data_IF_653875011393
#
_entry.id   IF_653875011393
#
_cell.length_a   1.000
_cell.length_b   1.000
_cell.length_c   1.000
_cell.angle_alpha   90.00
_cell.angle_beta   90.00
_cell.angle_gamma   90.00
#
_symmetry.space_group_name_H-M   'P 1'
#
loop_
_entity.id
_entity.type
_entity.pdbx_description
1 polymer ?
#
# COMPACT_ATOMS: atom_id res chain seq x y z
N UNK A 1 19.46 5.04 9.40
CA UNK A 1 19.00 6.12 8.04
C UNK A 1 20.09 6.61 7.99
N UNK A 2 20.79 7.96 8.00
CA UNK A 2 21.66 8.80 7.50
C UNK A 2 22.85 7.52 6.57
N UNK A 3 23.28 6.63 6.63
CA UNK A 3 23.78 5.70 5.91
C UNK A 3 23.09 4.90 4.72
N UNK A 4 21.59 4.61 4.99
CA UNK A 4 20.62 4.33 4.21
C UNK A 4 20.41 5.23 2.90
N UNK A 5 19.94 6.66 3.22
CA UNK A 5 19.56 7.91 2.40
C UNK A 5 20.34 8.59 2.34
N UNK A 6 20.22 9.30 0.98
CA UNK A 6 21.20 10.60 0.94
C UNK A 6 20.72 11.92 1.60
N UNK A 7 20.74 12.24 3.38
CA UNK A 7 20.55 13.31 3.68
C UNK A 7 20.50 14.83 2.99
N UNK A 8 21.70 15.13 2.05
CA UNK A 8 22.04 16.16 1.51
C UNK A 8 21.18 16.94 0.46
N UNK A 9 20.82 15.13 -0.38
CA UNK A 9 19.70 15.30 -1.35
C UNK A 9 18.28 15.40 -0.21
N UNK A 10 17.84 14.82 0.65
CA UNK A 10 16.71 15.23 1.18
C UNK A 10 16.45 16.46 2.11
N UNK A 11 17.79 17.30 2.46
CA UNK A 11 17.81 18.58 2.95
C UNK A 11 17.29 19.39 1.37
N UNK A 12 17.90 19.83 0.35
CA UNK A 12 18.08 20.06 -0.72
C UNK A 12 16.24 20.09 -1.50
N UNK A 13 15.86 19.17 -1.44
CA UNK A 13 14.32 18.91 -1.72
C UNK A 13 13.28 19.73 -0.52
N UNK A 14 14.00 19.32 1.16
CA UNK A 14 13.11 19.85 2.15
C UNK A 14 13.70 21.35 1.84
N UNK A 15 14.11 22.15 1.63
CA UNK A 15 14.64 23.65 2.36
C UNK A 15 14.06 24.30 0.62
N UNK A 16 13.40 23.91 -0.07
CA UNK A 16 12.77 24.49 -1.21
C UNK A 16 11.40 25.38 -0.85
N UNK A 17 11.65 26.37 -0.98
CA UNK A 17 10.01 27.24 -1.00
C UNK A 17 8.93 26.71 -0.94
N UNK A 18 9.26 26.05 -2.21
CA UNK A 18 7.49 25.78 -2.77
C UNK A 18 7.18 23.99 -2.26
N UNK A 19 8.14 23.69 -1.59
CA UNK A 19 8.42 21.98 -0.52
C UNK A 19 7.43 22.20 0.51
N UNK A 20 5.70 21.98 0.73
CA UNK A 20 5.90 22.17 2.83
C UNK A 20 5.19 20.52 2.72
N UNK A 21 5.56 20.30 3.44
CA UNK A 21 4.76 18.67 4.11
C UNK A 21 4.36 19.24 6.31
N UNK A 22 3.24 17.89 6.15
CA UNK A 22 2.78 17.67 7.17
C UNK A 22 3.31 16.37 7.81
N UNK A 23 3.88 15.94 8.89
CA UNK A 23 4.66 14.38 9.20
C UNK A 23 3.73 14.54 11.00
N UNK A 24 2.86 13.39 10.91
CA UNK A 24 2.09 13.09 12.10
C UNK A 24 2.38 12.04 13.03
N UNK A 25 3.01 12.15 13.80
CA UNK A 25 3.21 11.02 14.87
C UNK A 25 2.11 10.13 15.36
N UNK A 26 0.66 10.88 15.72
CA UNK A 26 -0.33 10.03 16.28
C UNK A 26 -0.07 10.18 17.56
N UNK A 27 0.92 10.74 18.02
CA UNK A 27 1.13 10.58 19.75
C UNK A 27 2.07 8.94 19.93
N UNK A 28 2.19 8.74 18.97
CA UNK A 28 2.90 7.02 18.99
C UNK A 28 4.49 7.31 19.28
N UNK A 29 4.66 5.93 19.22
CA UNK A 29 6.45 6.01 19.42
C UNK A 29 7.26 6.50 18.45
N UNK A 30 6.84 6.94 17.56
CA UNK A 30 7.31 7.69 16.31
C UNK A 30 7.76 9.25 16.29
N UNK A 31 6.91 9.53 17.21
CA UNK A 31 7.60 10.86 17.92
C UNK A 31 8.82 11.42 17.90
N UNK A 32 9.62 10.84 18.48
CA UNK A 32 10.35 10.95 19.13
C UNK A 32 11.79 11.19 17.95
N UNK A 33 11.86 10.06 17.43
CA UNK A 33 12.46 9.44 15.87
C UNK A 33 11.85 10.88 14.50
N UNK A 34 10.70 10.97 14.52
CA UNK A 34 10.61 12.05 13.50
C UNK A 34 10.75 13.89 13.94
N UNK A 35 10.91 14.09 15.21
CA UNK A 35 11.73 15.35 15.27
C UNK A 35 13.13 15.41 15.30
N UNK A 36 13.87 14.08 15.99
CA UNK A 36 15.48 13.78 15.38
C UNK A 36 15.94 13.85 14.34
N UNK A 37 15.02 13.12 13.37
CA UNK A 37 15.43 12.86 12.01
C UNK A 37 14.70 14.19 11.31
N UNK A 38 13.63 14.35 11.46
CA UNK A 38 13.15 15.81 10.48
C UNK A 38 13.85 17.16 10.73
N UNK A 39 13.33 17.34 12.27
CA UNK A 39 13.82 18.50 12.57
C UNK A 39 15.28 19.19 12.96
N UNK A 40 15.95 18.05 13.66
CA UNK A 40 17.44 18.18 13.99
C UNK A 40 18.65 17.47 13.04
N UNK A 41 17.57 16.90 12.33
CA UNK A 41 19.16 16.32 11.18
C UNK A 41 18.34 16.80 9.74
N UNK A 42 17.13 17.21 9.57
CA UNK A 42 16.84 17.34 7.88
C UNK A 42 16.47 19.14 8.06
N UNK A 43 16.60 19.56 9.28
CA UNK A 43 16.18 21.04 9.27
C UNK A 43 14.47 21.78 8.75
N UNK A 44 13.58 20.75 9.11
CA UNK A 44 12.38 20.66 9.14
C UNK A 44 12.22 21.36 10.15
N UNK A 45 11.02 22.32 9.97
CA UNK A 45 10.01 23.29 11.33
C UNK A 45 9.21 22.50 11.71
N UNK A 46 9.34 22.32 13.49
CA UNK A 46 8.59 21.69 14.13
C UNK A 46 7.12 22.14 14.30
N UNK A 47 6.48 23.00 13.51
CA UNK A 47 5.12 23.35 13.22
C UNK A 47 5.08 22.20 12.02
N UNK A 48 5.87 21.42 11.57
CA UNK A 48 5.53 20.80 10.70
C UNK A 48 5.45 19.39 10.85
N UNK A 49 5.36 19.17 12.69
CA UNK A 49 5.33 17.90 12.76
C UNK A 49 4.57 18.16 13.79
N UNK A 50 3.32 17.13 13.78
CA UNK A 50 1.99 16.97 14.57
C UNK A 50 2.25 15.78 15.78
N UNK A 51 1.48 16.10 16.59
CA UNK A 51 1.71 15.15 18.00
C UNK A 51 2.97 13.81 17.88
N UNK A 52 4.08 14.90 18.21
CA UNK A 52 5.40 13.91 18.14
C UNK A 52 5.95 13.97 19.50
N UNK A 53 4.67 13.90 20.49
CA UNK A 53 4.75 13.65 21.94
C UNK A 53 4.16 12.19 21.95
N UNK A 54 5.18 11.39 22.65
CA UNK A 54 4.39 10.07 22.67
C UNK A 54 3.62 10.18 23.91
N UNK A 55 1.96 9.71 24.27
CA UNK A 55 0.88 10.12 24.93
C UNK A 55 0.72 8.29 25.10
N UNK A 56 0.30 7.79 26.62
CA UNK A 56 0.14 5.86 27.05
C UNK A 56 -1.43 5.91 26.50
N UNK A 57 -2.54 6.75 25.81
CA UNK A 57 -3.40 6.91 25.42
C UNK A 57 -3.65 7.28 23.69
N UNK A 58 -2.55 7.86 23.40
CA UNK A 58 -2.51 8.36 21.97
C UNK A 58 -3.16 9.78 22.21
N UNK A 59 -3.17 10.04 22.84
CA UNK A 59 -3.95 11.66 22.64
C UNK A 59 -5.59 11.33 22.44
N UNK A 60 -6.25 10.03 23.49
CA UNK A 60 -7.36 9.93 22.89
C UNK A 60 -7.43 9.46 21.78
N UNK A 61 -6.63 9.56 20.61
CA UNK A 61 -6.33 8.91 19.08
C UNK A 61 -6.08 7.49 18.82
N UNK A 62 -6.63 7.06 17.53
CA UNK A 62 -6.42 5.64 17.14
C UNK A 62 -5.34 6.01 16.37
N UNK A 63 -4.29 5.03 17.02
CA UNK A 63 -3.10 5.26 16.25
C UNK A 63 -2.36 4.03 15.15
N UNK A 64 -3.54 4.23 14.04
CA UNK A 64 -3.36 3.92 12.65
C UNK A 64 -3.44 4.72 11.93
N UNK A 65 -3.04 4.68 10.84
CA UNK A 65 -2.53 5.82 9.94
C UNK A 65 -3.32 5.27 9.02
N UNK A 66 -5.05 5.45 8.81
CA UNK A 66 -5.56 5.56 7.57
C UNK A 66 -6.88 6.43 7.05
N UNK A 67 -7.51 6.45 6.40
CA UNK A 67 -8.05 7.51 6.07
C UNK A 67 -9.48 7.75 6.72
N UNK A 68 -9.82 7.24 7.97
CA UNK A 68 -10.80 6.99 9.14
C UNK A 68 -9.91 7.71 10.38
N UNK A 69 -9.29 7.32 10.95
CA UNK A 69 -8.41 7.68 12.16
C UNK A 69 -7.29 8.44 12.01
N UNK A 70 -6.41 8.51 10.64
CA UNK A 70 -6.00 9.79 10.44
C UNK A 70 -6.47 11.07 9.66
N UNK A 71 -7.64 11.37 9.56
CA UNK A 71 -9.06 12.53 9.07
C UNK A 71 -8.05 13.70 9.38
N UNK A 72 -7.42 14.26 10.62
CA UNK A 72 -7.32 15.61 10.42
C UNK A 72 -5.70 15.80 9.12
N UNK A 73 -4.70 14.77 9.04
CA UNK A 73 -3.98 14.45 8.16
C UNK A 73 -4.35 14.52 6.85
N UNK A 74 -5.65 13.75 6.81
CA UNK A 74 -6.50 13.84 5.52
C UNK A 74 -6.70 15.19 5.06
N UNK A 75 -7.19 15.84 5.94
CA UNK A 75 -8.33 17.12 5.60
C UNK A 75 -7.25 18.27 5.44
N UNK A 76 -6.31 18.09 6.57
CA UNK A 76 -4.93 19.18 6.03
C UNK A 76 -4.64 18.97 4.45
N UNK A 77 -4.29 17.93 4.09
CA UNK A 77 -3.59 17.75 2.61
C UNK A 77 -5.36 17.89 1.30
N UNK A 78 -6.26 18.23 1.88
CA UNK A 78 -7.53 18.88 0.95
C UNK A 78 -8.05 17.29 0.39
N UNK A 79 -8.34 15.90 1.28
CA UNK A 79 -9.25 15.12 0.79
C UNK A 79 -10.22 14.96 1.78
N UNK A 80 -10.79 14.31 1.34
CA UNK A 80 -12.47 13.96 1.88
C UNK A 80 -11.84 12.35 2.64
N UNK A 81 -13.05 11.79 2.76
CA UNK A 81 -13.08 10.14 4.07
C UNK A 81 -12.72 9.38 3.20
N UNK A 82 -12.72 9.56 1.90
CA UNK A 82 -12.76 8.35 0.64
C UNK A 82 -11.20 8.55 -0.15
N UNK A 83 -10.66 9.05 0.54
CA UNK A 83 -9.24 9.60 -0.36
C UNK A 83 -9.74 10.78 -1.67
N UNK A 84 -10.60 11.01 -2.21
CA UNK A 84 -10.77 11.63 -3.22
C UNK A 84 -10.68 13.31 -2.94
N UNK A 85 -10.07 14.27 -3.83
CA UNK A 85 -9.79 15.26 -3.83
C UNK A 85 -11.26 15.76 -2.94
N UNK A 86 -11.05 16.92 -2.02
CA UNK A 86 -12.17 17.87 -1.36
C UNK A 86 -12.39 18.97 -2.19
N UNK A 87 -13.69 19.05 -2.89
CA UNK A 87 -14.35 19.89 -3.59
C UNK A 87 -13.97 21.26 -3.11
N UNK A 88 -14.23 21.40 -1.96
CA UNK A 88 -14.03 22.48 -0.85
C UNK A 88 -12.88 23.17 -0.14
N UNK A 89 -11.84 22.34 -0.48
CA UNK A 89 -10.35 22.43 -0.08
C UNK A 89 -9.42 22.65 -2.18
N UNK A 90 -10.48 23.01 -3.10
CA UNK A 90 -9.96 23.58 -4.47
C UNK A 90 -9.64 24.82 -4.14
N UNK A 91 -8.30 25.38 -4.76
CA UNK A 91 -7.60 26.78 -4.43
C UNK A 91 -7.26 26.82 -3.05
N UNK A 92 -7.46 26.12 -1.82
CA UNK A 92 -6.48 26.26 -0.77
C UNK A 92 -5.17 25.93 -1.14
N UNK A 93 -4.29 26.25 -0.13
CA UNK A 93 -2.86 26.16 -0.35
C UNK A 93 -3.17 24.81 0.81
N UNK A 94 -1.98 23.58 -0.05
CA UNK A 94 -2.54 22.40 1.11
C UNK A 94 -0.91 22.06 1.07
N UNK A 95 -0.53 21.30 1.82
CA UNK A 95 1.30 20.98 2.39
C UNK A 95 1.60 19.83 0.60
N UNK A 96 2.12 20.07 0.19
CA UNK A 96 2.95 19.44 -1.24
C UNK A 96 3.11 17.74 -0.71
N UNK A 97 3.28 17.53 0.59
CA UNK A 97 3.50 15.96 0.75
C UNK A 97 3.35 15.84 2.76
N UNK A 98 2.68 14.76 2.70
CA UNK A 98 2.00 14.51 3.99
C UNK A 98 2.34 13.23 4.37
N UNK A 99 2.36 12.64 5.50
CA UNK A 99 2.71 11.49 6.45
C UNK A 99 2.00 10.72 7.79
N UNK A 100 1.27 10.14 7.96
CA UNK A 100 1.07 9.89 9.63
C UNK A 100 1.88 8.29 9.69
N UNK A 101 1.99 7.95 10.85
CA UNK A 101 3.09 6.84 11.28
C UNK A 101 1.87 6.09 12.64
N UNK A 102 1.92 4.58 12.71
CA UNK A 102 1.34 4.37 13.39
C UNK A 102 1.98 3.91 15.22
N UNK A 103 0.89 3.25 16.01
CA UNK A 103 1.24 3.78 17.29
C UNK A 103 2.77 3.17 17.47
N UNK A 104 3.69 1.90 17.04
CA UNK A 104 4.83 1.40 17.16
C UNK A 104 5.80 2.05 16.00
N UNK A 105 5.29 2.60 15.15
CA UNK A 105 6.10 3.14 14.14
C UNK A 105 7.02 2.14 12.74
N UNK A 106 5.69 0.87 12.81
CA UNK A 106 5.88 -0.16 11.68
C UNK A 106 5.38 0.07 10.45
N UNK A 107 4.42 1.00 10.64
CA UNK A 107 3.19 1.29 9.45
C UNK A 107 3.61 2.53 9.24
N UNK A 108 3.18 3.14 7.79
CA UNK A 108 2.80 4.84 7.54
C UNK A 108 2.15 4.72 6.43
N UNK A 109 0.99 5.95 6.67
CA UNK A 109 0.23 6.78 5.50
C UNK A 109 0.98 7.82 4.76
N UNK A 110 0.98 7.40 3.30
CA UNK A 110 2.05 8.46 2.42
C UNK A 110 0.61 9.04 1.58
N UNK A 111 0.38 10.83 1.73
CA UNK A 111 -0.79 11.62 1.14
C UNK A 111 0.18 12.47 0.19
N UNK A 112 -0.02 12.89 -0.92
CA UNK A 112 0.13 13.73 -1.71
C UNK A 112 -0.96 15.43 -1.72
N UNK A 113 -0.42 16.53 -1.84
CA UNK A 113 -1.47 17.74 -2.07
C UNK A 113 -2.43 17.21 -2.66
N UNK A 114 -3.76 17.09 -2.28
CA UNK A 114 -4.98 16.52 -3.03
C UNK A 114 -4.96 15.06 -3.12
N UNK A 115 -3.83 14.10 -2.89
CA UNK A 115 -3.76 13.02 -3.73
C UNK A 115 -3.27 11.52 -3.21
N UNK A 116 -4.38 10.78 -2.41
CA UNK A 116 -4.29 9.69 -1.25
C UNK A 116 -3.36 8.24 -2.37
N UNK A 117 -2.27 8.24 -1.91
CA UNK A 117 -1.54 6.93 -2.14
C UNK A 117 -1.77 5.62 -1.80
N UNK A 118 -2.55 4.47 -2.48
CA UNK A 118 -2.69 3.54 -2.04
C UNK A 118 -1.31 2.86 -1.17
N UNK A 119 -1.35 2.19 -0.12
CA UNK A 119 -0.38 1.34 -0.18
C UNK A 119 0.21 0.28 -0.87
N UNK A 120 -0.65 -0.33 -1.56
CA UNK A 120 0.14 -1.14 -2.96
C UNK A 120 0.95 -0.55 -3.77
N UNK A 121 0.00 0.41 -4.19
CA UNK A 121 0.92 1.36 -5.44
C UNK A 121 1.83 1.99 -4.85
N UNK A 122 1.87 2.35 -3.27
CA UNK A 122 3.29 2.96 -2.66
C UNK A 122 4.51 1.80 -2.94
N UNK A 123 4.13 0.72 -2.55
CA UNK A 123 5.36 -0.28 -2.54
C UNK A 123 5.72 -0.44 -3.88
N UNK A 124 5.19 -0.53 -5.44
CA UNK A 124 5.42 -0.40 -6.75
C UNK A 124 6.09 0.93 -7.19
N UNK A 125 5.63 1.90 -6.64
CA UNK A 125 6.63 2.94 -6.72
C UNK A 125 7.99 3.00 -6.26
N UNK A 126 8.28 2.67 -4.86
CA UNK A 126 9.43 2.71 -4.15
C UNK A 126 9.96 1.69 -4.74
N UNK A 127 9.67 0.34 -5.51
CA UNK A 127 10.18 -0.82 -5.59
C UNK A 127 11.45 0.01 -7.31
N UNK A 128 9.83 0.70 -8.18
CA UNK A 128 10.13 1.44 -9.64
C UNK A 128 11.59 2.56 -9.20
N UNK A 129 11.37 3.23 -8.33
CA UNK A 129 12.38 3.65 -8.02
C UNK A 129 13.82 3.89 -6.84
N UNK A 130 14.10 2.82 -6.82
CA UNK A 130 15.01 2.08 -5.58
C UNK A 130 16.46 2.26 -5.90
N UNK A 131 16.64 2.83 -7.11
CA UNK A 131 17.83 3.64 -7.34
C UNK A 131 17.93 5.22 -6.88
N UNK A 132 17.07 5.65 -6.09
CA UNK A 132 16.55 6.97 -5.36
C UNK A 132 17.56 6.91 -4.31
N UNK A 133 17.71 5.58 -3.79
CA UNK A 133 18.26 5.38 -2.47
C UNK A 133 19.33 4.65 -2.29
N UNK A 134 20.71 5.47 -1.84
CA UNK A 134 22.38 4.94 -1.68
C UNK A 134 22.31 3.52 -1.09
N UNK A 135 21.84 3.02 -0.65
CA UNK A 135 21.72 1.48 0.18
C UNK A 135 21.57 0.40 -0.87
N UNK A 136 20.19 0.60 -1.87
CA UNK A 136 19.62 -0.53 -2.76
C UNK A 136 21.07 -0.04 -3.94
N UNK A 137 21.53 1.42 -4.56
CA UNK A 137 22.53 1.46 -5.70
C UNK A 137 23.83 0.93 -4.91
N UNK A 138 24.08 1.24 -4.40
CA UNK A 138 25.13 0.36 -3.39
C UNK A 138 25.39 -0.71 -3.68
N UNK A 139 24.14 -1.58 -3.70
CA UNK A 139 23.99 -2.90 -3.88
C UNK A 139 23.91 -3.60 -5.42
N UNK A 140 23.87 -2.53 -6.31
CA UNK A 140 23.73 -2.86 -7.17
C UNK A 140 22.19 -3.37 -8.30
N UNK A 141 21.18 -2.59 -7.07
CA UNK A 141 19.93 -2.35 -7.20
C UNK A 141 19.11 -3.52 -6.30
N UNK A 142 17.96 -3.37 -6.38
CA UNK A 142 16.99 -4.73 -5.95
C UNK A 142 17.22 -6.01 -6.17
N UNK A 143 17.27 -6.56 -5.56
CA UNK A 143 17.29 -8.51 -5.78
C UNK A 143 15.98 -9.01 -5.68
N UNK A 144 15.37 -8.64 -4.95
CA UNK A 144 13.65 -9.35 -5.18
C UNK A 144 13.00 -8.70 -4.59
N UNK A 145 11.77 -8.61 -4.89
CA UNK A 145 10.60 -7.79 -4.02
C UNK A 145 9.14 -8.97 -3.49
N UNK A 146 8.97 -8.63 -2.58
CA UNK A 146 7.49 -9.16 -2.13
C UNK A 146 6.17 -8.60 -1.60
N UNK A 147 5.12 -8.84 -1.45
CA UNK A 147 4.31 -8.73 -0.79
C UNK A 147 3.14 -10.02 -0.24
N UNK A 148 2.38 -9.43 0.94
CA UNK A 148 1.29 -10.33 1.09
C UNK A 148 0.37 -10.31 0.09
N UNK A 149 -0.31 -11.78 0.03
CA UNK A 149 -1.09 -12.24 -1.25
C UNK A 149 -2.23 -11.08 -1.46
N UNK A 150 -2.99 -10.60 -0.07
CA UNK A 150 -3.66 -9.67 -0.41
C UNK A 150 -3.65 -8.47 -0.84
N UNK A 151 -2.46 -7.85 -1.02
CA UNK A 151 -2.03 -6.81 -1.51
C UNK A 151 -1.94 -6.26 -3.05
N UNK A 152 -2.17 -5.41 -3.80
CA UNK A 152 -2.32 -4.97 -5.18
C UNK A 152 -0.94 -5.81 -5.80
N UNK A 153 -1.26 -6.35 -7.24
CA UNK A 153 0.13 -7.13 -8.03
C UNK A 153 0.15 -5.85 -8.66
N UNK A 154 0.09 -4.52 -8.36
CA UNK A 154 1.12 -3.07 -8.60
C UNK A 154 2.84 -3.23 -8.98
N UNK A 155 3.02 -3.98 -7.82
CA UNK A 155 4.60 -4.37 -7.99
C UNK A 155 5.10 -5.44 -8.53
N UNK A 156 4.35 -6.23 -9.49
CA UNK A 156 4.09 -7.84 -9.77
C UNK A 156 4.58 -7.28 -11.18
N UNK A 157 3.72 -5.54 -11.83
CA UNK A 157 4.66 -4.93 -12.83
C UNK A 157 5.53 -4.62 -12.93
N UNK A 158 6.34 -3.86 -12.04
CA UNK A 158 7.64 -3.40 -11.61
C UNK A 158 8.45 -4.15 -11.97
N UNK A 159 8.06 -5.95 -11.24
CA UNK A 159 9.36 -6.54 -11.24
C UNK A 159 9.13 -7.35 -12.15
N UNK A 160 8.27 -7.71 -13.05
CA UNK A 160 7.99 -7.71 -14.37
C UNK A 160 9.20 -7.20 -15.26
N UNK A 161 8.65 -6.05 -15.53
CA UNK A 161 9.09 -4.83 -16.03
C UNK A 161 10.76 -4.88 -16.16
N UNK A 162 11.44 -5.00 -14.36
CA UNK A 162 13.06 -5.26 -13.87
C UNK A 162 13.43 -6.42 -14.07
N UNK A 163 12.48 -7.30 -14.79
CA UNK A 163 13.21 -9.11 -14.16
C UNK A 163 13.65 -9.29 -12.87
N UNK A 164 12.99 -8.47 -11.79
CA UNK A 164 13.01 -9.06 -10.32
C UNK A 164 12.37 -10.23 -9.99
N UNK A 165 12.82 -10.97 -9.17
CA UNK A 165 12.07 -12.18 -8.44
C UNK A 165 10.69 -11.40 -7.64
N UNK A 166 9.91 -11.50 -7.75
CA UNK A 166 8.29 -11.36 -7.36
C UNK A 166 8.04 -12.24 -6.17
N UNK A 167 7.76 -11.75 -5.10
CA UNK A 167 7.48 -13.09 -4.05
C UNK A 167 5.73 -13.00 -3.76
N UNK A 168 4.70 -13.28 -3.73
CA UNK A 168 3.61 -13.30 -3.12
C UNK A 168 3.21 -14.32 -2.16
N UNK A 169 3.37 -13.46 -1.00
CA UNK A 169 3.36 -14.47 0.76
C UNK A 169 2.32 -14.74 1.23
N UNK A 170 1.62 -15.30 2.14
CA UNK A 170 1.09 -15.34 3.26
C UNK A 170 1.01 -13.79 3.84
N UNK A 171 -0.42 -13.53 4.67
CA UNK A 171 -0.24 -12.94 5.52
C UNK A 171 0.47 -12.75 6.87
N UNK A 172 1.89 -12.01 7.22
CA UNK A 172 2.58 -12.37 8.58
C UNK A 172 4.10 -12.01 8.09
N UNK A 173 4.66 -11.20 8.96
CA UNK A 173 6.45 -10.78 8.87
C UNK A 173 7.28 -12.15 8.50
N UNK A 174 6.57 -13.39 9.22
CA UNK A 174 7.83 -14.69 9.14
C UNK A 174 8.37 -14.71 7.99
N UNK A 175 7.06 -14.81 6.65
CA UNK A 175 7.87 -15.19 5.57
C UNK A 175 8.48 -13.99 4.36
N UNK A 176 8.75 -12.57 4.87
CA UNK A 176 9.20 -12.00 4.88
C UNK A 176 10.90 -12.07 5.60
N UNK A 177 10.69 -12.03 7.04
CA UNK A 177 12.24 -12.59 7.37
C UNK A 177 12.75 -13.93 6.78
N UNK A 178 12.15 -14.39 6.29
CA UNK A 178 13.20 -15.83 5.54
C UNK A 178 13.59 -15.68 4.92
N UNK A 179 12.38 -14.55 3.97
CA UNK A 179 13.24 -14.64 2.44
C UNK A 179 14.32 -13.41 2.98
N UNK A 180 14.84 -13.03 3.50
CA UNK A 180 15.13 -11.65 4.07
C UNK A 180 16.67 -12.63 4.68
N UNK A 181 16.61 -13.32 5.29
CA UNK A 181 17.33 -14.60 5.93
C UNK A 181 18.22 -15.60 5.10
N UNK A 182 17.55 -15.43 4.01
CA UNK A 182 17.73 -16.17 3.04
C UNK A 182 19.24 -17.37 2.71
N UNK A 183 19.95 -16.36 2.77
CA UNK A 183 21.43 -15.98 2.64
C UNK A 183 22.20 -16.08 3.93
N UNK A 184 22.15 -15.36 4.27
CA UNK A 184 23.36 -15.04 5.47
C UNK A 184 22.42 -16.15 6.82
N UNK A 185 21.65 -16.50 6.84
CA UNK A 185 21.01 -17.29 7.82
C UNK A 185 20.92 -18.92 7.58
N UNK A 186 20.35 -18.82 6.27
CA UNK A 186 19.55 -20.58 5.87
C UNK A 186 20.77 -21.02 4.73
N UNK A 187 21.75 -20.59 4.47
CA UNK A 187 22.73 -20.69 3.13
C UNK A 187 22.38 -20.79 1.70
N UNK A 188 21.17 -20.33 1.87
CA UNK A 188 20.49 -20.40 0.31
C UNK A 188 20.46 -19.67 -0.56
N UNK A 189 19.71 -19.35 -1.61
CA UNK A 189 19.85 -17.96 -1.86
C UNK A 189 19.63 -16.06 -2.22
N UNK A 190 20.75 -15.48 -1.96
CA UNK A 190 20.11 -14.27 -1.70
C UNK A 190 19.22 -13.32 -2.32
N UNK A 191 18.28 -12.89 -1.42
CA UNK A 191 17.20 -12.49 -2.25
C UNK A 191 17.46 -10.90 -1.94
N UNK A 192 18.95 -10.52 -0.99
CA UNK A 192 18.95 -9.19 -0.51
C UNK A 192 19.99 -8.47 -1.60
N UNK A 193 19.48 -6.81 -1.91
CA UNK A 193 18.19 -6.16 -0.71
C UNK A 193 16.98 -6.65 -1.13
N UNK A 194 16.00 -6.75 -1.19
CA UNK A 194 14.82 -7.44 -1.23
C UNK A 194 14.18 -6.32 -0.06
N UNK A 195 12.71 -5.56 -0.98
CA UNK A 195 11.83 -4.61 -1.02
C UNK A 195 10.62 -5.27 -0.47
N UNK A 196 9.89 -5.25 0.39
CA UNK A 196 8.61 -6.09 0.87
C UNK A 196 7.29 -5.26 1.48
N UNK A 197 6.00 -5.05 1.38
CA UNK A 197 5.11 -4.32 1.98
C UNK A 197 4.04 -5.02 2.17
N UNK A 198 2.65 -5.24 2.63
CA UNK A 198 1.44 -5.16 3.27
C UNK A 198 0.42 -4.46 2.60
N UNK A 199 -0.88 -4.38 2.95
CA UNK A 199 -1.94 -3.64 1.93
C UNK A 199 -2.20 -2.71 3.28
N UNK A 200 -1.88 -3.01 4.46
CA UNK A 200 -1.89 -2.28 6.08
C UNK A 200 -1.12 -1.62 5.77
N UNK A 201 -0.32 -0.76 4.81
CA UNK A 201 0.53 0.17 5.27
C UNK A 201 1.37 0.06 5.83
N UNK A 202 2.14 -1.44 5.57
CA UNK A 202 3.16 -1.57 6.55
C UNK A 202 3.96 -1.60 4.90
N UNK A 203 5.26 -0.91 4.92
CA UNK A 203 6.22 -1.53 4.14
C UNK A 203 7.74 -1.18 4.42
N UNK A 204 8.46 -2.35 4.16
CA UNK A 204 10.33 -2.31 4.60
C UNK A 204 11.57 -3.14 3.88
N UNK A 205 12.54 -3.01 4.07
CA UNK A 205 13.05 -3.72 3.32
C UNK A 205 14.37 -4.56 3.82
N UNK A 206 15.02 -5.33 3.27
CA UNK A 206 16.01 -6.24 4.20
C UNK A 206 17.33 -5.55 5.49
N UNK A 207 16.76 -4.01 4.92
CA UNK A 207 18.13 -3.50 6.24
C UNK A 207 17.45 -3.16 7.60
N UNK A 208 16.68 -3.84 8.13
CA UNK A 208 15.98 -4.48 9.32
C UNK A 208 14.93 -5.45 9.16
N UNK A 209 15.07 -6.12 10.34
CA UNK A 209 13.97 -7.30 10.27
C UNK A 209 12.29 -7.23 10.97
N UNK A 210 12.16 -5.78 11.01
CA UNK A 210 10.97 -5.42 11.07
C UNK A 210 10.70 -4.85 9.87
N UNK A 211 9.02 -3.69 9.74
CA UNK A 211 8.25 -3.21 9.16
C UNK A 211 8.72 -1.16 9.59
N UNK A 212 9.17 -0.65 8.20
CA UNK A 212 9.30 0.54 9.29
C UNK A 212 8.78 1.83 8.57
N UNK A 213 7.65 2.40 9.53
CA UNK A 213 7.29 3.51 8.45
C UNK A 213 8.23 5.27 8.18
N UNK A 214 8.75 5.18 8.96
CA UNK A 214 10.29 6.15 9.01
C UNK A 214 10.96 6.13 7.58
N UNK A 215 11.30 5.28 7.61
CA UNK A 215 12.14 4.59 6.59
C UNK A 215 11.22 4.33 5.55
N UNK A 216 10.08 4.54 4.95
CA UNK A 216 9.01 4.43 4.25
C UNK A 216 9.05 6.13 3.63
N UNK A 217 8.59 6.89 4.69
CA UNK A 217 9.26 8.22 4.23
C UNK A 217 10.10 8.64 3.64
N UNK A 218 10.55 8.76 4.23
CA UNK A 218 12.39 8.68 4.08
C UNK A 218 12.77 8.09 2.45
N UNK A 219 12.21 6.85 2.14
CA UNK A 219 12.62 6.98 0.60
C UNK A 219 11.79 7.42 -0.33
N UNK A 220 10.18 7.86 0.05
CA UNK A 220 9.50 8.95 -0.89
C UNK A 220 10.33 10.25 -1.11
N UNK A 221 10.98 10.65 -0.05
CA UNK A 221 11.53 11.73 0.27
C UNK A 221 12.48 11.52 -0.86
N UNK A 222 13.27 10.86 -0.59
CA UNK A 222 14.43 10.14 -1.57
C UNK A 222 13.71 10.24 -2.92
N UNK A 223 13.02 9.27 -3.88
CA UNK A 223 11.80 9.48 -5.09
C UNK A 223 11.86 11.00 -5.75
N UNK A 224 11.28 12.15 -4.62
CA UNK A 224 10.91 13.49 -4.85
C UNK A 224 12.20 13.87 -5.10
N UNK A 225 13.39 13.47 -4.38
CA UNK A 225 14.41 14.98 -4.55
C UNK A 225 15.18 13.99 -5.39
N UNK A 226 15.32 12.92 -5.76
CA UNK A 226 15.77 12.31 -7.12
C UNK A 226 15.02 12.83 -8.14
N UNK A 227 14.30 13.55 -8.37
CA UNK A 227 12.64 13.96 -9.15
C UNK A 227 12.94 15.84 -9.56
N UNK A 228 13.33 15.96 -8.39
CA UNK A 228 13.74 17.84 -8.15
C UNK A 228 15.13 18.07 -7.72
N UNK A 229 15.88 17.54 -8.52
CA UNK A 229 17.47 18.10 -8.50
C UNK A 229 17.58 19.84 -9.35
N UNK A 230 16.51 20.39 -10.15
CA UNK A 230 16.92 21.18 -10.42
C UNK A 230 16.12 22.02 -9.48
N UNK A 231 16.57 22.82 -8.28
CA UNK A 231 16.03 24.00 -7.72
C UNK A 231 14.80 25.03 -8.61
N UNK A 232 14.92 25.26 -9.40
CA UNK A 232 14.54 26.19 -10.69
C UNK A 232 13.26 26.18 -11.14
N UNK A 233 13.37 24.38 -11.48
CA UNK A 233 12.80 23.53 -12.56
C UNK A 233 10.82 23.81 -11.23
N UNK A 234 10.21 23.56 -11.95
CA UNK A 234 8.55 23.46 -11.10
C UNK A 234 8.40 22.21 -10.06
N UNK A 235 8.26 21.92 -8.74
CA UNK A 235 8.11 21.07 -8.57
C UNK A 235 7.04 19.89 -8.79
N UNK A 236 8.29 18.54 -8.56
CA UNK A 236 6.87 17.14 -9.25
C UNK A 236 6.95 16.66 -8.01
N UNK A 237 5.02 16.89 -7.35
CA UNK A 237 4.76 16.40 -6.57
C UNK A 237 4.67 14.97 -6.83
N UNK A 238 3.97 13.89 -5.44
CA UNK A 238 3.85 12.90 -5.26
C UNK A 238 2.64 12.14 -6.28
N UNK A 239 1.82 12.76 -6.68
CA UNK A 239 0.57 12.59 -7.74
C UNK A 239 1.50 12.72 -9.09
N UNK A 240 2.21 13.26 -9.52
CA UNK A 240 3.22 13.50 -10.59
C UNK A 240 3.97 12.14 -11.23
N UNK A 241 4.45 12.00 -9.48
CA UNK A 241 5.55 10.95 -9.69
C UNK A 241 4.82 9.56 -10.08
N UNK A 242 3.37 9.30 -9.19
CA UNK A 242 2.32 7.81 -9.11
C UNK A 242 1.86 8.11 -10.40
N UNK A 243 1.42 9.00 -11.24
CA UNK A 243 0.58 8.95 -12.41
C UNK A 243 2.15 8.98 -13.50
N UNK A 244 2.88 8.80 -13.86
CA UNK A 244 4.19 8.83 -14.26
C UNK A 244 4.69 7.32 -14.36
N UNK A 245 4.66 6.83 -12.35
CA UNK A 245 4.19 5.04 -12.83
C UNK A 245 3.12 4.54 -13.49
N UNK A 246 2.07 5.42 -13.07
CA UNK A 246 0.70 4.35 -13.97
C UNK A 246 1.30 4.72 -15.28
N UNK A 247 1.72 5.41 -15.77
CA UNK A 247 1.79 5.73 -17.43
C UNK A 247 2.74 4.66 -17.82
N UNK A 248 3.54 3.83 -17.17
CA UNK A 248 4.67 3.20 -17.70
C UNK A 248 4.24 1.66 -17.18
N UNK A 249 3.70 1.54 -16.19
CA UNK A 249 3.13 0.29 -15.73
C UNK A 249 1.38 -0.31 -15.59
N UNK A 250 0.64 0.73 -15.95
CA UNK A 250 -0.48 0.67 -15.84
C UNK A 250 -0.73 1.02 -14.32
N UNK A 251 -2.33 0.56 -14.23
CA UNK A 251 -2.81 1.15 -12.97
C UNK A 251 -3.62 -0.30 -12.21
N UNK A 252 -3.02 -0.56 -10.95
CA UNK A 252 -4.31 -1.40 -10.22
C UNK A 252 -5.02 -0.41 -9.37
N UNK A 253 -6.22 -0.69 -9.85
CA UNK A 253 -7.13 -0.17 -8.50
C UNK A 253 -7.57 -1.08 -7.53
N UNK A 254 -7.18 -0.77 -6.45
CA UNK A 254 -7.72 -1.71 -5.38
C UNK A 254 -8.35 -1.12 -4.26
N UNK A 255 -9.30 -1.62 -4.05
CA UNK A 255 -10.22 -1.67 -2.32
C UNK A 255 -10.30 -3.12 -1.78
N UNK A 256 -10.30 -2.68 -0.12
CA UNK A 256 -10.92 -3.85 0.61
C UNK A 256 -12.19 -3.26 1.17
N UNK A 257 -12.69 -4.19 1.18
CA UNK A 257 -14.66 -4.43 1.50
C UNK A 257 -14.53 -5.44 3.06
N UNK A 258 -14.58 -4.43 4.09
CA UNK A 258 -14.78 -5.33 5.49
C UNK A 258 -15.71 -5.57 5.87
N UNK A 259 -16.42 -6.79 6.16
CA UNK A 259 -18.07 -6.85 6.84
C UNK A 259 -17.29 -7.43 8.19
N UNK A 260 -17.84 -6.70 9.02
CA UNK A 260 -17.07 -6.95 10.37
C UNK A 260 -18.62 -7.97 11.53
N UNK A 261 -18.55 -8.37 12.20
CA UNK A 261 -19.60 -8.69 13.15
C UNK A 261 -20.72 -9.73 12.65
N UNK A 262 -20.20 -10.62 11.40
CA UNK A 262 -20.58 -11.86 10.64
C UNK A 262 -20.57 -12.39 11.12
N UNK A 263 -22.03 -13.98 11.47
CA UNK A 263 -21.38 -14.68 12.43
C UNK A 263 -20.52 -16.18 12.00
N UNK A 264 -19.64 -16.68 12.41
CA UNK A 264 -18.59 -17.15 12.22
C UNK A 264 -19.65 -18.64 10.99
N UNK A 265 -20.87 -19.03 11.29
CA UNK A 265 -21.43 -20.00 10.11
C UNK A 265 -21.57 -18.98 8.82
N UNK A 266 -21.86 -17.95 8.58
CA UNK A 266 -22.41 -17.04 7.56
C UNK A 266 -21.24 -16.50 6.92
N UNK A 267 -20.05 -16.59 8.09
CA UNK A 267 -18.77 -16.24 7.05
C UNK A 267 -18.25 -17.83 6.39
N UNK A 268 -18.27 -18.93 6.99
CA UNK A 268 -18.02 -19.98 6.81
C UNK A 268 -18.53 -19.82 5.16
N UNK A 269 -20.14 -20.12 5.44
CA UNK A 269 -20.69 -20.50 4.07
C UNK A 269 -20.56 -19.68 3.02
N UNK A 270 -20.23 -18.23 3.03
CA UNK A 270 -19.57 -17.19 2.22
C UNK A 270 -18.32 -18.17 1.28
N UNK A 271 -17.22 -18.39 2.62
CA UNK A 271 -16.27 -19.23 1.81
C UNK A 271 -16.08 -20.59 1.13
N UNK A 272 -17.06 -21.22 1.32
CA UNK A 272 -17.89 -22.65 0.98
C UNK A 272 -18.64 -22.43 -0.36
N UNK A 273 -19.29 -21.29 -0.29
CA UNK A 273 -19.98 -20.88 -1.72
C UNK A 273 -18.82 -20.86 -2.87
N UNK A 274 -17.58 -19.72 -2.69
CA UNK A 274 -16.86 -19.75 -3.47
C UNK A 274 -15.50 -20.55 -3.80
N UNK A 275 -15.32 -21.11 -3.18
CA UNK A 275 -14.02 -22.37 -2.70
C UNK A 275 -15.06 -23.62 -4.07
N UNK A 276 -16.09 -23.73 -3.81
CA UNK A 276 -17.32 -24.49 -4.88
C UNK A 276 -17.49 -23.90 -5.97
N UNK A 277 -17.13 -22.59 -6.71
CA UNK A 277 -17.67 -21.87 -7.72
C UNK A 277 -15.99 -22.43 -8.69
N UNK A 278 -16.47 -22.34 -9.85
CA UNK A 278 -15.33 -22.86 -11.15
C UNK A 278 -15.42 -21.22 -11.75
N UNK A 279 -14.11 -21.42 -12.84
CA UNK A 279 -14.11 -19.95 -13.60
C UNK A 279 -15.28 -20.00 -14.40
N UNK A 280 -15.47 -21.07 -14.96
CA UNK A 280 -16.81 -20.96 -15.96
C UNK A 280 -18.03 -20.41 -15.53
N UNK A 281 -18.38 -20.44 -14.03
CA UNK A 281 -19.34 -19.78 -13.22
C UNK A 281 -19.13 -18.29 -13.25
N UNK A 282 -17.99 -17.57 -13.20
CA UNK A 282 -17.76 -16.15 -12.98
C UNK A 282 -17.96 -15.49 -14.00
N UNK A 283 -18.88 -14.43 -14.53
CA UNK A 283 -18.80 -13.44 -15.32
C UNK A 283 -17.88 -12.52 -15.37
N UNK A 284 -17.14 -12.14 -17.31
CA UNK A 284 -16.07 -12.01 -17.32
C UNK A 284 -16.60 -10.29 -16.88
N UNK A 285 -15.24 -10.10 -16.54
CA UNK A 285 -15.02 -8.11 -16.08
C UNK A 285 -14.39 -7.89 -17.28
N UNK A 286 -15.16 -6.42 -17.78
CA UNK A 286 -14.56 -5.57 -19.03
C UNK A 286 -14.25 -6.70 -20.39
N UNK A 287 -14.64 -7.86 -20.51
CA UNK A 287 -14.46 -8.75 -21.60
C UNK A 287 -13.39 -9.90 -21.10
N UNK A 288 -12.88 -9.67 -19.79
CA UNK A 288 -11.32 -10.31 -19.28
C UNK A 288 -12.08 -11.57 -18.90
N UNK A 289 -11.86 -12.87 -19.30
CA UNK A 289 -12.25 -13.89 -18.83
C UNK A 289 -11.71 -14.69 -17.06
N UNK A 290 -12.54 -15.14 -16.47
CA UNK A 290 -11.88 -15.81 -15.50
C UNK A 290 -10.89 -16.65 -15.76
N UNK A 291 -9.83 -16.93 -15.10
CA UNK A 291 -8.76 -17.67 -16.11
C UNK A 291 -8.87 -18.94 -14.65
N UNK A 292 -8.96 -18.43 -13.29
CA UNK A 292 -8.53 -19.70 -11.87
C UNK A 292 -9.91 -18.93 -10.74
N UNK A 293 -9.88 -19.87 -9.91
CA UNK A 293 -10.50 -20.11 -8.74
C UNK A 293 -10.04 -21.24 -7.82
N UNK A 294 -9.17 -20.36 -6.55
CA UNK A 294 -8.54 -21.05 -5.95
C UNK A 294 -8.35 -20.88 -4.60
N UNK A 295 -7.88 -21.96 -3.62
CA UNK A 295 -7.44 -21.60 -2.36
C UNK A 295 -5.90 -21.28 -2.23
N UNK A 296 -5.50 -20.08 -1.58
CA UNK A 296 -3.91 -19.73 -1.94
C UNK A 296 -3.29 -20.37 -0.67
N UNK A 297 -2.46 -21.47 -1.13
CA UNK A 297 -1.70 -22.10 -0.64
C UNK A 297 0.09 -21.70 -1.28
N UNK A 298 1.10 -21.12 0.34
CA UNK A 298 2.31 -21.26 0.11
C UNK A 298 3.51 -22.17 0.73
N UNK A 299 4.02 -22.31 -0.35
CA UNK A 299 5.00 -23.25 0.33
C UNK A 299 6.93 -22.47 -0.23
N UNK A 300 7.10 -22.27 1.64
CA UNK A 300 8.12 -21.31 1.41
C UNK A 300 9.71 -21.41 1.27
N UNK A 301 10.07 -21.12 0.25
CA UNK A 301 11.31 -21.57 -0.54
C UNK A 301 12.66 -21.84 0.53
N UNK A 302 12.50 -21.14 2.20
CA UNK A 302 13.40 -20.93 2.58
C UNK A 302 13.74 -22.31 3.65
N UNK A 303 12.69 -21.90 4.33
CA UNK A 303 12.40 -23.29 5.87
C UNK A 303 10.97 -24.06 5.37
N UNK A 304 10.88 -24.58 3.94
CA UNK A 304 9.95 -25.24 3.21
C UNK A 304 8.70 -25.42 4.06
N UNK A 305 7.84 -24.68 4.68
CA UNK A 305 7.00 -24.83 5.49
C UNK A 305 5.51 -24.28 4.62
N UNK A 306 4.74 -25.37 4.67
CA UNK A 306 3.55 -25.44 3.71
C UNK A 306 2.78 -24.48 4.68
N UNK A 307 1.72 -23.61 3.74
CA UNK A 307 0.98 -22.37 4.53
C UNK A 307 -0.64 -22.73 3.49
N UNK A 308 -1.28 -23.84 3.81
CA UNK A 308 -2.53 -23.75 3.07
C UNK A 308 -3.89 -22.79 3.62
N UNK A 309 -5.14 -22.91 2.99
CA UNK A 309 -6.25 -22.18 2.90
C UNK A 309 -5.84 -20.21 3.67
N UNK A 310 -4.95 -19.67 2.88
CA UNK A 310 -4.73 -18.29 2.69
C UNK A 310 -5.75 -17.27 2.46
N UNK A 311 -6.43 -18.11 1.84
CA UNK A 311 -7.36 -16.53 1.34
C UNK A 311 -7.79 -17.37 -0.17
N UNK A 312 -9.49 -17.37 -0.39
CA UNK A 312 -9.87 -17.92 -1.79
C UNK A 312 -9.45 -16.75 -2.96
N UNK A 313 -8.89 -16.81 -4.05
CA UNK A 313 -8.61 -16.01 -5.06
C UNK A 313 -9.30 -16.50 -5.93
N UNK A 314 -10.09 -15.03 -6.85
CA UNK A 314 -10.85 -15.19 -8.28
C UNK A 314 -9.65 -14.54 -8.94
N UNK A 315 -9.60 -14.61 -10.02
CA UNK A 315 -8.17 -14.27 -11.22
C UNK A 315 -8.69 -14.08 -12.29
N UNK A 316 -8.55 -13.10 -13.30
CA UNK A 316 -8.96 -12.45 -14.52
C UNK A 316 -7.40 -12.83 -15.58
N UNK A 317 -8.24 -12.94 -16.52
CA UNK A 317 -6.48 -13.05 -17.52
C UNK A 317 -6.16 -11.73 -17.58
N UNK A 318 -6.13 -10.67 -17.48
CA UNK A 318 -5.45 -9.13 -17.47
C UNK A 318 -4.90 -9.25 -16.30
N UNK A 319 -4.92 -10.03 -15.23
CA UNK A 319 -4.30 -10.18 -13.87
C UNK A 319 -5.65 -9.21 -12.71
N UNK A 320 -6.23 -8.91 -13.16
CA UNK A 320 -8.10 -8.56 -12.25
C UNK A 320 -7.92 -9.47 -11.67
N UNK A 321 -8.45 -9.26 -10.41
CA UNK A 321 -8.53 -10.45 -9.50
C UNK A 321 -9.92 -9.85 -8.48
N UNK A 322 -10.22 -10.49 -7.66
CA UNK A 322 -11.02 -10.32 -6.43
C UNK A 322 -10.51 -11.86 -5.19
N UNK A 323 -10.64 -11.23 -3.55
CA UNK A 323 -9.82 -12.26 -2.74
C UNK A 323 -11.13 -12.22 -1.88
N UNK A 324 -11.51 -13.73 -1.43
CA UNK A 324 -11.84 -13.47 0.61
C UNK A 324 -10.76 -14.24 1.17
N UNK A 325 -10.88 -13.20 2.22
CA UNK A 325 -10.11 -13.88 3.80
C UNK A 325 -10.77 -13.51 4.83
N UNK A 326 -10.94 -14.89 5.29
CA UNK A 326 -11.51 -14.65 7.31
C UNK A 326 -10.27 -13.87 7.93
N UNK A 327 -11.32 -13.20 8.87
CA UNK A 327 -10.19 -12.68 10.29
C UNK A 327 -10.95 -13.07 11.37
N UNK A 328 -10.41 -12.85 12.51
CA UNK A 328 -11.18 -12.83 13.87
C UNK A 328 -11.81 -13.51 13.80
N UNK A 329 -11.69 -15.21 14.00
CA UNK A 329 -12.85 -15.88 14.24
C UNK A 329 -12.76 -16.61 15.73
N UNK A 330 -12.54 -15.34 16.13
CA UNK A 330 -13.00 -15.17 18.21
C UNK A 330 -14.41 -15.38 18.52
N UNK A 331 -14.29 -14.83 19.95
CA UNK A 331 -15.94 -15.23 20.82
C UNK A 331 -16.70 -13.51 20.00
N UNK A 332 -16.35 -12.82 19.74
CA UNK A 332 -16.52 -11.49 19.35
C UNK A 332 -16.98 -11.50 17.45
N UNK A 333 -17.02 -12.31 17.29
CA UNK A 333 -17.76 -12.90 15.39
C UNK A 333 -16.61 -12.71 14.47
N UNK A 334 -17.23 -13.11 13.47
CA UNK A 334 -15.85 -13.07 12.39
C UNK A 334 -16.20 -12.22 11.26
N UNK A 335 -14.69 -11.75 10.67
CA UNK A 335 -14.74 -10.68 9.42
C UNK A 335 -14.53 -11.32 8.70
N UNK A 336 -15.36 -11.05 7.24
CA UNK A 336 -15.04 -11.36 5.65
C UNK A 336 -14.62 -9.96 4.96
N UNK A 337 -12.97 -10.16 4.88
CA UNK A 337 -12.43 -9.18 4.14
C UNK A 337 -12.56 -9.75 2.30
N UNK A 338 -12.94 -8.60 1.47
CA UNK A 338 -13.15 -8.83 0.54
C UNK A 338 -12.69 -7.94 0.02
N UNK A 339 -11.36 -7.88 -1.13
CA UNK A 339 -10.14 -7.30 -1.51
C UNK A 339 -10.66 -6.98 -3.01
N UNK A 340 -10.72 -6.26 -3.96
CA UNK A 340 -11.13 -5.58 -4.99
C UNK A 340 -9.97 -5.16 -5.63
N UNK A 341 -9.50 -5.95 -6.74
CA UNK A 341 -8.45 -5.47 -7.73
C UNK A 341 -8.65 -5.03 -9.03
N UNK A 342 -8.58 -4.43 -10.05
CA UNK A 342 -9.22 -4.37 -11.41
C UNK A 342 -7.71 -3.08 -12.04
N UNK A 343 -7.29 -4.52 -13.15
CA UNK A 343 -6.03 -3.04 -13.84
C UNK A 343 -6.38 -2.63 -14.79
N UNK A 344 -5.99 -2.04 -15.19
CA UNK A 344 -5.92 -1.18 -15.93
C UNK A 344 -4.22 -0.72 -17.14
N UNK A 345 -4.13 -0.82 -17.90
CA UNK A 345 -3.03 -1.05 -18.95
C UNK A 345 -2.74 0.31 -19.05
N UNK A 346 -1.51 0.37 -19.55
CA UNK A 346 -0.90 1.47 -19.63
C UNK A 346 -1.06 2.75 -20.61
N UNK A 347 -1.31 1.91 -21.73
CA UNK A 347 -1.92 3.02 -22.83
C UNK A 347 -3.44 3.40 -22.95
N UNK A 348 -4.53 3.31 -21.72
CA UNK A 348 -5.91 3.28 -21.17
C UNK A 348 -5.65 4.48 -20.61
N UNK A 349 -4.38 4.35 -19.16
CA UNK A 349 -4.05 5.28 -18.38
C UNK A 349 -3.84 6.34 -18.92
N UNK A 350 -2.64 6.18 -19.85
CA UNK A 350 -2.21 7.54 -20.46
C UNK A 350 -2.96 8.35 -21.37
N UNK A 351 -4.01 7.81 -22.13
CA UNK A 351 -5.10 8.02 -22.43
C UNK A 351 -6.55 9.19 -21.56
N UNK A 352 -6.14 8.12 -20.91
CA UNK A 352 -7.37 8.97 -19.16
C UNK A 352 -6.49 10.00 -18.48
N UNK A 353 -5.48 10.04 -18.39
CA UNK A 353 -5.03 11.09 -17.91
C UNK A 353 -4.80 12.15 -18.72
N UNK A 354 -4.35 11.97 -19.95
CA UNK A 354 -4.39 13.36 -21.11
C UNK A 354 -5.87 13.61 -21.08
N UNK A 355 -6.60 13.29 -20.94
CA UNK A 355 -8.21 13.93 -20.87
C UNK A 355 -8.71 14.06 -19.42
N UNK A 356 -7.90 14.08 -18.78
CA UNK A 356 -8.31 14.61 -17.40
C UNK A 356 -9.51 13.57 -16.90
N UNK A 357 -9.69 12.21 -17.78
CA UNK A 357 -10.85 11.80 -17.41
C UNK A 357 -10.42 9.93 -17.14
N UNK A 358 -9.44 9.86 -15.91
CA UNK A 358 -9.06 9.12 -15.39
C UNK A 358 -9.92 8.13 -13.99
N UNK A 359 -10.84 7.34 -14.43
CA UNK A 359 -11.82 7.32 -13.21
C UNK A 359 -11.07 7.12 -11.76
N UNK A 360 -11.91 7.47 -10.83
CA UNK A 360 -11.63 7.46 -9.58
C UNK A 360 -11.87 5.46 -9.07
N UNK A 361 -11.03 5.12 -8.30
CA UNK A 361 -10.86 3.67 -7.88
C UNK A 361 -12.62 3.17 -7.72
N UNK A 362 -13.30 3.64 -7.28
CA UNK A 362 -14.37 3.37 -6.71
C UNK A 362 -15.41 3.15 -7.63
N UNK A 363 -14.99 3.63 -9.04
CA UNK A 363 -15.95 4.02 -10.52
C UNK A 363 -15.19 3.12 -11.13
N UNK A 364 -14.11 2.80 -10.89
CA UNK A 364 -12.91 1.36 -11.90
C UNK A 364 -13.56 0.14 -11.75
N UNK A 365 -13.66 0.03 -10.24
CA UNK A 365 -14.06 -0.93 -8.94
C UNK A 365 -15.63 -2.00 -9.49
N UNK A 366 -16.57 -1.04 -9.99
CA UNK A 366 -17.88 -0.96 -9.97
C UNK A 366 -18.49 -2.57 -10.28
N UNK A 367 -18.15 -2.69 -11.53
CA UNK A 367 -18.24 -4.02 -12.12
C UNK A 367 -17.23 -4.87 -11.28
N UNK A 368 -16.51 -5.00 -11.25
CA UNK A 368 -15.95 -6.05 -10.39
C UNK A 368 -16.51 -6.38 -8.73
N UNK A 369 -17.21 -5.36 -7.90
CA UNK A 369 -17.52 -5.27 -7.07
C UNK A 369 -19.22 -6.02 -7.44
N UNK A 370 -19.54 -5.80 -8.25
CA UNK A 370 -20.77 -6.43 -8.97
C UNK A 370 -20.88 -8.00 -8.87
N UNK A 371 -19.64 -8.03 -9.49
CA UNK A 371 -19.50 -9.98 -9.62
C UNK A 371 -18.87 -10.62 -8.12
N UNK A 372 -18.37 -9.43 -7.69
CA UNK A 372 -17.93 -10.35 -6.54
C UNK A 372 -19.16 -10.45 -5.19
N UNK A 373 -20.18 -9.81 -5.66
CA UNK A 373 -20.92 -10.06 -4.49
C UNK A 373 -22.26 -10.94 -5.00
N UNK A 374 -21.82 -11.27 -6.46
CA UNK A 374 -23.00 -12.06 -6.70
C UNK A 374 -22.56 -13.64 -7.02
N UNK A 375 -21.10 -13.51 -7.32
CA UNK A 375 -19.90 -14.65 -6.75
C UNK A 375 -19.94 -15.42 -5.39
N UNK A 376 -19.93 -14.24 -4.27
CA UNK A 376 -20.29 -14.38 -3.26
C UNK A 376 -21.45 -14.77 -2.11
N UNK A 377 -21.84 -14.35 -2.70
CA UNK A 377 -23.58 -14.01 -2.08
C UNK A 377 -23.61 -13.66 -0.70
N UNK A 378 -22.65 -12.49 -0.44
CA UNK A 378 -22.09 -12.25 0.89
C UNK A 378 -23.56 -11.64 1.39
N UNK A 379 -24.21 -10.49 0.68
CA UNK A 379 -25.23 -9.98 1.33
C UNK A 379 -26.31 -10.84 1.75
N UNK A 380 -27.28 -11.93 0.95
CA UNK A 380 -28.09 -13.08 1.25
C UNK A 380 -27.36 -13.64 2.06
N UNK A 381 -26.23 -14.23 2.25
CA UNK A 381 -26.01 -15.55 3.14
C UNK A 381 -25.39 -14.77 4.70
N UNK A 382 -24.96 -13.42 4.93
CA UNK A 382 -24.68 -13.34 5.94
C UNK A 382 -25.70 -11.61 6.43
N UNK A 383 -26.30 -11.17 5.96
CA UNK A 383 -27.55 -10.48 6.22
C UNK A 383 -26.74 -8.72 5.86
N UNK A 384 -25.44 -8.84 5.19
CA UNK A 384 -25.24 -7.03 5.30
C UNK A 384 -25.27 -6.76 4.03
N UNK A 385 -25.89 -5.44 3.99
CA UNK A 385 -26.10 -4.78 2.71
C UNK A 385 -25.06 -4.04 2.05
N UNK A 386 -24.49 -3.35 3.41
CA UNK A 386 -22.96 -3.17 2.69
C UNK A 386 -21.65 -3.16 3.73
N UNK A 387 -20.69 -2.92 3.15
CA UNK A 387 -19.53 -3.21 4.03
C UNK A 387 -19.31 -2.28 5.35
N UNK A 388 -19.18 -3.20 6.36
CA UNK A 388 -18.64 -1.81 7.49
C UNK A 388 -17.31 -0.73 7.25
N UNK A 389 -16.27 -1.09 6.99
CA UNK A 389 -15.60 -0.27 6.05
C UNK A 389 -14.75 -0.60 4.96
N UNK A 390 -14.36 0.06 4.51
CA UNK A 390 -13.88 0.47 3.06
C UNK A 390 -12.20 1.19 2.89
N UNK A 391 -11.56 0.45 2.22
CA UNK A 391 -10.22 1.13 2.45
C UNK A 391 -9.71 1.21 0.66
#
# INVERSE_FOLDING_TARGET
>A
MQEIFDFAALRRLLQRPDFTLRLDGMHGASGPYVRRIFHECLGVPLACLLRTDPLPDFGGCHPDPNLTYAADLVRAMGLGPDGSACAAALGAEVPSFGAAFDGDADRNMVVGARFFVNPSDALAVLAANADAVPFFRRAGGLRAVARSMPTSGAVDRVAAAKGLRCFEVPTGWKYFGNLMDSHDVFGGTDYTPLLCGEESFGTGSSHMREKDGVWAVLFWLSVLAARNTDPAAALVGVQAVVEAHWRTYGRNYYSRYDYEGVTPEAAAAVMARVERTRPADVPALNGQPCVAVDSFAYTDPVDHTVSANQGLRVRFADGSRFVLRLSGTGSSGATVRLYLEQYMGPGDVAAGLERGALPAASAALRDLVGIALRVTDLGPLTGREAPTVIT
#
